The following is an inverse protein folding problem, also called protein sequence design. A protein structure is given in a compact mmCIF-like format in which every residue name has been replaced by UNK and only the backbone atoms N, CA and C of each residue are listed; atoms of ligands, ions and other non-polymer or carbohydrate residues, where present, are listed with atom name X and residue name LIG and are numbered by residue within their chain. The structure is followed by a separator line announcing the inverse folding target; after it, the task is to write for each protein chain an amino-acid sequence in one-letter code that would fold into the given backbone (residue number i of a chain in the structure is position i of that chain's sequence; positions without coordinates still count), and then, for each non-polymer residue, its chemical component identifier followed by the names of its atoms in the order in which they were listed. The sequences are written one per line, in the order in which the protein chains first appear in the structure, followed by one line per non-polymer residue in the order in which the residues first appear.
data_IF_948435431267
#
_entry.id   IF_948435431267
#
_cell.length_a   1.000
_cell.length_b   1.000
_cell.length_c   1.000
_cell.angle_alpha   90.00
_cell.angle_beta   90.00
_cell.angle_gamma   90.00
#
_symmetry.space_group_name_H-M   'P 1'
#
loop_
_entity.id
_entity.type
_entity.pdbx_description
1 polymer ?
#
# COMPACT_ATOMS: atom_id res chain seq x y z
N UNK A 1 -7.59 4.47 14.67
CA UNK A 1 -7.81 3.49 14.37
C UNK A 1 -7.08 3.10 12.95
N UNK A 2 -6.61 1.69 13.13
CA UNK A 2 -5.73 1.18 12.04
C UNK A 2 -6.37 1.04 10.92
N UNK A 3 -5.23 1.14 9.57
CA UNK A 3 -5.97 1.39 7.93
C UNK A 3 -5.91 -0.04 7.74
N UNK A 4 -7.15 -0.36 7.08
CA UNK A 4 -7.19 -1.57 6.84
C UNK A 4 -6.60 -1.75 5.37
N UNK A 5 -5.74 -3.05 5.54
CA UNK A 5 -4.26 -3.27 4.62
C UNK A 5 -5.08 -3.18 2.74
N UNK A 6 -6.40 -3.76 3.27
CA UNK A 6 -7.15 -4.40 2.35
C UNK A 6 -7.96 -2.96 0.93
N UNK A 7 -8.29 -1.89 2.24
CA UNK A 7 -8.36 -0.70 1.86
C UNK A 7 -7.23 0.22 1.30
N UNK A 8 -5.97 -0.21 1.86
CA UNK A 8 -4.29 0.94 1.78
C UNK A 8 -4.61 0.02 -0.08
N UNK A 9 -4.32 -1.05 0.36
CA UNK A 9 -3.82 -1.77 -1.12
C UNK A 9 -4.49 -1.70 -2.39
N UNK A 10 -6.49 -1.81 -2.17
CA UNK A 10 -6.83 -1.21 -3.46
C UNK A 10 -6.91 0.43 -3.81
N UNK A 11 -6.56 0.92 -3.14
CA UNK A 11 -6.05 2.75 -3.25
C UNK A 11 -5.01 2.30 -4.26
N UNK A 12 -3.83 2.06 -3.84
CA UNK A 12 -2.36 1.81 -4.70
C UNK A 12 -2.60 1.15 -5.81
N UNK A 13 -3.24 0.20 -6.20
CA UNK A 13 -3.64 -0.35 -7.28
C UNK A 13 -4.66 0.82 -8.31
N UNK A 14 -5.68 1.51 -7.48
CA UNK A 14 -6.38 2.26 -8.20
C UNK A 14 -5.07 3.45 -8.95
N UNK A 15 -4.46 3.63 -8.12
CA UNK A 15 -3.36 5.00 -8.60
C UNK A 15 -2.43 4.01 -9.64
N UNK A 16 -1.87 3.20 -9.92
CA UNK A 16 -1.37 2.15 -10.27
C UNK A 16 -1.96 1.71 -11.86
N UNK A 17 -3.16 1.64 -11.84
CA UNK A 17 -4.08 1.66 -13.15
C UNK A 17 -4.24 2.75 -13.64
N UNK A 18 -4.19 4.18 -13.03
CA UNK A 18 -4.32 5.17 -13.83
C UNK A 18 -3.12 5.88 -14.50
N UNK A 19 -2.37 4.79 -15.22
CA UNK A 19 -1.43 5.42 -16.42
C UNK A 19 -2.40 5.79 -17.61
N UNK A 20 -2.71 7.02 -17.62
CA UNK A 20 -3.30 7.33 -18.27
C UNK A 20 -1.91 7.70 -20.09
N UNK A 21 -2.21 6.91 -20.81
CA UNK A 21 -1.02 7.13 -22.07
C UNK A 21 -1.19 8.02 -23.06
N UNK A 22 -2.59 8.44 -23.06
CA UNK A 22 -2.96 9.68 -23.96
C UNK A 22 -3.87 10.25 -22.99
N UNK A 23 -2.62 11.65 -22.64
CA UNK A 23 -3.49 12.54 -22.26
C UNK A 23 -4.50 13.65 -22.53
N UNK A 24 -5.66 14.52 -22.35
CA UNK A 24 -6.24 15.40 -22.78
C UNK A 24 -5.33 16.21 -23.42
N UNK A 25 -4.09 16.87 -22.94
CA UNK A 25 -3.01 17.53 -23.70
C UNK A 25 -2.45 17.08 -24.77
N UNK A 26 -1.59 15.91 -25.07
CA UNK A 26 -1.83 15.12 -26.38
C UNK A 26 -3.17 15.04 -27.38
N UNK A 27 -4.49 15.23 -27.39
CA UNK A 27 -5.55 15.15 -27.99
C UNK A 27 -5.38 16.47 -28.77
N UNK A 28 -5.47 17.55 -27.39
CA UNK A 28 -5.49 18.53 -27.99
C UNK A 28 -4.53 19.19 -28.92
N UNK A 29 -3.10 18.98 -28.21
CA UNK A 29 -1.84 19.46 -28.88
C UNK A 29 -1.93 18.73 -30.78
N UNK A 30 -2.07 17.21 -30.56
CA UNK A 30 -2.68 16.84 -32.10
C UNK A 30 -3.98 17.73 -33.05
N UNK A 31 -4.95 17.99 -32.30
CA UNK A 31 -5.80 18.35 -33.08
C UNK A 31 -5.28 20.17 -33.18
N UNK A 32 -4.69 20.95 -32.33
CA UNK A 32 -4.15 22.10 -32.92
C UNK A 32 -3.26 21.95 -34.32
N UNK A 33 -2.29 20.99 -33.88
CA UNK A 33 -1.30 20.72 -34.96
C UNK A 33 -1.94 20.26 -36.58
N UNK A 34 -3.22 19.52 -36.57
CA UNK A 34 -4.04 19.45 -37.45
C UNK A 34 -5.06 20.20 -38.42
N UNK A 35 -5.25 21.09 -37.10
CA UNK A 35 -5.76 22.59 -37.95
C UNK A 35 -4.73 23.46 -38.35
N UNK A 36 -3.82 23.77 -37.85
CA UNK A 36 -2.53 24.33 -38.50
C UNK A 36 -1.84 24.12 -39.95
N UNK A 37 -2.00 22.90 -40.15
CA UNK A 37 -1.78 22.34 -41.62
C UNK A 37 -2.82 22.43 -42.57
N UNK A 38 -3.95 22.52 -42.09
CA UNK A 38 -5.18 22.69 -42.90
C UNK A 38 -5.48 24.09 -43.41
N UNK A 39 -4.70 24.81 -42.41
CA UNK A 39 -5.33 26.73 -42.07
C UNK A 39 -3.75 27.05 -43.10
N UNK A 40 -2.68 26.59 -43.25
CA UNK A 40 -1.46 27.48 -43.62
C UNK A 40 -1.38 27.94 -44.63
N UNK A 41 -2.27 27.64 -46.12
CA UNK A 41 -2.66 28.60 -47.10
C UNK A 41 -3.48 29.85 -47.09
N UNK A 42 -4.25 29.08 -46.26
CA UNK A 42 -5.98 30.11 -46.01
C UNK A 42 -5.61 31.42 -45.24
N UNK A 43 -4.78 31.12 -43.67
CA UNK A 43 -4.86 32.05 -42.82
C UNK A 43 -3.47 31.43 -42.48
N UNK A 44 -1.87 32.19 -42.84
CA UNK A 44 -0.84 31.08 -42.30
C UNK A 44 -0.44 32.29 -41.24
N UNK A 45 -0.77 33.05 -40.30
CA UNK A 45 -0.73 33.59 -39.24
C UNK A 45 -1.54 32.80 -38.00
N UNK A 46 -2.97 32.84 -38.27
CA UNK A 46 -3.73 31.56 -37.46
C UNK A 46 -2.90 30.07 -37.58
N UNK A 47 -2.42 29.20 -38.76
CA UNK A 47 -1.62 28.52 -38.51
C UNK A 47 -0.34 28.36 -38.13
N UNK A 48 0.65 29.53 -37.81
CA UNK A 48 1.67 29.89 -37.04
C UNK A 48 1.31 29.83 -35.60
N UNK A 49 0.15 30.76 -34.92
CA UNK A 49 -0.20 30.83 -33.58
C UNK A 49 -0.26 29.23 -33.41
N UNK A 50 -1.43 27.98 -34.17
CA UNK A 50 -2.08 27.13 -33.67
C UNK A 50 -0.64 26.07 -33.18
N UNK A 51 0.57 25.87 -34.28
CA UNK A 51 1.55 24.88 -34.56
C UNK A 51 2.58 25.43 -33.19
N UNK A 52 3.00 26.71 -32.81
CA UNK A 52 3.16 27.44 -31.61
C UNK A 52 2.34 26.47 -30.06
N UNK A 53 1.07 26.90 -30.17
CA UNK A 53 0.12 26.31 -28.95
C UNK A 53 0.28 24.51 -29.44
N UNK A 54 0.36 23.98 -30.16
CA UNK A 54 0.83 22.42 -29.93
C UNK A 54 1.60 22.27 -29.50
N UNK A 55 2.95 22.46 -29.72
CA UNK A 55 4.07 22.65 -29.42
C UNK A 55 4.09 22.46 -28.04
N UNK A 56 3.83 23.82 -27.43
CA UNK A 56 2.90 23.51 -25.86
C UNK A 56 2.22 22.66 -25.40
N UNK A 57 1.40 22.20 -25.86
CA UNK A 57 0.79 21.53 -24.99
C UNK A 57 1.20 20.00 -25.54
N UNK A 58 2.03 19.20 -26.53
CA UNK A 58 3.16 18.57 -26.54
C UNK A 58 3.66 18.37 -25.55
N UNK A 59 5.21 19.25 -25.27
CA UNK A 59 5.45 19.68 -24.25
C UNK A 59 4.79 19.33 -22.51
N UNK A 60 3.98 19.68 -22.61
CA UNK A 60 3.02 19.72 -20.93
C UNK A 60 2.47 17.99 -21.14
N UNK A 61 2.11 17.55 -22.38
CA UNK A 61 1.98 15.81 -22.13
C UNK A 61 3.00 15.54 -21.92
N UNK A 62 3.88 15.47 -22.42
CA UNK A 62 5.22 14.76 -22.04
C UNK A 62 5.57 15.19 -20.19
N UNK A 63 5.76 16.33 -20.31
CA UNK A 63 6.13 16.33 -18.55
C UNK A 63 4.71 15.67 -17.73
N UNK A 64 3.62 15.55 -17.74
CA UNK A 64 2.84 15.12 -17.32
C UNK A 64 2.72 13.43 -17.46
N UNK A 65 3.18 12.70 -18.47
CA UNK A 65 3.84 11.63 -18.73
C UNK A 65 5.00 10.86 -17.52
N UNK A 66 5.80 12.15 -17.64
CA UNK A 66 6.60 11.64 -17.08
C UNK A 66 6.90 11.70 -15.49
N UNK A 67 5.87 12.76 -14.66
CA UNK A 67 5.58 12.45 -13.75
C UNK A 67 4.34 11.68 -13.33
N UNK A 68 3.95 11.43 -13.60
CA UNK A 68 2.89 9.98 -13.46
C UNK A 68 3.81 9.17 -13.39
N UNK A 69 4.88 8.65 -14.22
CA UNK A 69 5.68 7.61 -14.66
C UNK A 69 6.90 7.70 -13.08
N UNK A 70 7.27 8.97 -12.85
CA UNK A 70 8.13 8.68 -11.46
C UNK A 70 6.88 9.17 -10.53
N UNK A 71 5.85 9.29 -10.49
CA UNK A 71 5.43 8.76 -9.29
C UNK A 71 4.56 7.35 -9.10
N UNK A 72 4.44 6.71 -10.13
CA UNK A 72 4.50 5.35 -10.24
C UNK A 72 5.26 4.70 -9.49
N UNK A 73 6.85 4.93 -10.01
CA UNK A 73 8.02 4.32 -9.54
C UNK A 73 8.74 4.13 -8.34
N UNK A 74 8.37 5.44 -8.08
CA UNK A 74 9.39 6.21 -6.60
C UNK A 74 8.52 6.05 -5.44
N UNK A 75 7.45 6.10 -5.39
CA UNK A 75 6.01 5.98 -4.45
C UNK A 75 5.28 5.17 -4.25
N UNK A 76 3.87 4.86 -5.96
CA UNK A 76 2.83 4.01 -5.64
C UNK A 76 3.72 2.59 -5.57
N UNK A 77 4.66 1.94 -6.12
CA UNK A 77 5.44 1.01 -6.18
C UNK A 77 5.88 0.56 -5.09
N UNK A 78 6.83 1.54 -4.15
CA UNK A 78 7.16 1.33 -2.47
C UNK A 78 6.22 0.98 -2.04
N UNK A 79 5.08 2.03 -1.78
CA UNK A 79 3.63 1.79 -1.21
C UNK A 79 3.53 0.50 -1.42
N UNK A 80 3.35 0.06 -2.43
CA UNK A 80 2.66 -1.27 -2.39
C UNK A 80 3.34 -2.40 -2.48
N UNK A 81 4.74 -1.95 -2.11
CA UNK A 81 5.75 -3.24 -2.03
C UNK A 81 5.92 -3.66 0.36
N UNK A 82 5.78 -2.15 0.27
CA UNK A 82 5.68 -2.14 1.68
C UNK A 82 4.14 -2.76 2.58
N UNK A 83 3.03 -2.30 1.79
CA UNK A 83 1.69 -2.96 2.06
C UNK A 83 1.78 -4.31 2.27
N UNK A 84 2.08 -5.22 0.97
CA UNK A 84 1.78 -6.42 0.50
C UNK A 84 3.41 -7.26 1.40
N UNK A 85 3.91 -6.70 1.96
CA UNK A 85 5.07 -6.87 2.72
C UNK A 85 5.63 -7.14 4.27
N UNK A 86 6.30 -5.83 4.24
CA UNK A 86 6.46 -5.51 5.77
C UNK A 86 4.52 -4.97 6.52
N UNK A 87 3.85 -4.74 6.39
CA UNK A 87 2.82 -4.49 6.93
C UNK A 87 2.16 -5.78 6.73
N UNK A 88 1.36 -6.22 5.90
CA UNK A 88 1.12 -8.10 5.85
C UNK A 88 1.60 -8.32 6.87
N UNK A 89 3.10 -8.80 7.31
CA UNK A 89 3.74 -9.64 8.10
C UNK A 89 3.65 -8.77 9.76
N UNK A 90 3.76 -7.76 9.96
CA UNK A 90 3.16 -7.43 10.81
C UNK A 90 1.29 -7.46 11.37
N UNK A 91 0.50 -7.81 10.65
CA UNK A 91 -0.50 -8.23 10.84
C UNK A 91 -0.47 -9.09 11.34
N UNK A 92 -0.04 -10.43 10.64
CA UNK A 92 0.29 -12.12 10.67
C UNK A 92 0.70 -12.02 12.32
N UNK A 93 1.43 -11.23 12.81
CA UNK A 93 2.07 -11.06 14.04
C UNK A 93 1.23 -10.75 15.21
N UNK A 94 0.49 -9.71 14.66
CA UNK A 94 -0.21 -9.14 15.44
C UNK A 94 -1.42 -10.07 15.96
N UNK A 95 -1.84 -11.18 14.59
CA UNK A 95 -2.66 -12.16 14.77
C UNK A 95 -2.95 -13.13 15.66
N UNK A 96 -1.18 -13.84 15.44
CA UNK A 96 -0.55 -14.70 16.08
C UNK A 96 -0.43 -14.46 17.68
N UNK A 97 -0.15 -13.30 18.38
CA UNK A 97 0.21 -12.41 19.32
C UNK A 97 -1.52 -12.68 20.14
N UNK A 98 -2.41 -12.40 19.54
CA UNK A 98 -3.94 -12.08 19.81
C UNK A 98 -4.33 -13.94 20.19
N UNK A 99 -3.80 -14.58 19.16
CA UNK A 99 -4.02 -16.10 19.42
C UNK A 99 -3.77 -16.85 20.66
N UNK A 100 -2.12 -16.16 21.01
CA UNK A 100 -1.58 -17.27 22.18
C UNK A 100 -2.13 -16.47 23.41
N UNK A 101 -2.37 -15.19 23.37
CA UNK A 101 -2.96 -14.40 24.54
C UNK A 101 -4.01 -15.33 24.82
N UNK A 102 -4.67 -15.40 24.16
CA UNK A 102 -6.33 -15.87 24.47
C UNK A 102 -6.27 -17.71 24.94
N UNK A 103 -5.06 -18.50 24.51
CA UNK A 103 -4.70 -19.42 24.60
C UNK A 103 -4.43 -19.24 26.40
N UNK A 104 -3.49 -18.84 26.31
CA UNK A 104 -3.10 -18.56 27.90
C UNK A 104 -4.19 -17.68 28.72
N UNK A 105 -4.92 -16.57 28.57
CA UNK A 105 -6.18 -16.73 29.60
C UNK A 105 -6.77 -17.46 29.40
N UNK A 106 -7.10 -18.58 28.61
CA UNK A 106 -8.19 -20.12 28.91
C UNK A 106 -7.82 -21.04 29.63
N UNK A 107 -6.52 -21.19 29.48
CA UNK A 107 -5.66 -21.76 30.52
C UNK A 107 -5.66 -21.67 31.89
N UNK A 108 -5.71 -20.45 31.88
CA UNK A 108 -5.20 -19.58 33.24
C UNK A 108 -6.89 -19.92 33.98
N UNK A 109 -7.61 -19.71 32.76
CA UNK A 109 -9.45 -19.87 33.36
C UNK A 109 -10.04 -21.23 33.97
N UNK A 110 -9.03 -22.31 33.09
CA UNK A 110 -9.20 -23.53 33.57
C UNK A 110 -8.40 -23.47 34.90
N UNK A 111 -7.20 -22.96 35.27
CA UNK A 111 -6.21 -23.90 36.03
C UNK A 111 -7.50 -23.29 37.77
N UNK A 112 -7.77 -21.69 37.40
CA UNK A 112 -8.82 -20.73 38.73
C UNK A 112 -9.74 -21.69 38.72
N UNK A 113 -10.59 -22.71 38.10
CA UNK A 113 -11.81 -23.19 37.98
C UNK A 113 -11.63 -24.70 38.47
N UNK A 114 -10.68 -25.33 38.65
CA UNK A 114 -9.55 -26.75 38.57
C UNK A 114 -9.91 -27.36 40.14
N UNK A 115 -10.62 -27.86 40.40
CA UNK A 115 -11.04 -28.41 41.83
C UNK A 115 -10.28 -29.80 42.42
N UNK A 116 -9.24 -30.45 41.58
CA UNK A 116 -8.45 -31.83 41.65
C UNK A 116 -7.35 -31.43 41.53
N UNK A 117 -6.05 -31.89 42.73
CA UNK A 117 -5.37 -31.71 42.84
C UNK A 117 -4.43 -32.29 40.93
N UNK A 118 -4.79 -33.40 40.38
CA UNK A 118 -4.35 -34.00 39.49
C UNK A 118 -4.96 -32.67 38.36
N UNK A 119 -6.31 -32.27 38.24
CA UNK A 119 -6.70 -30.68 37.89
C UNK A 119 -5.75 -29.55 37.59
N UNK A 120 -5.14 -29.40 38.85
CA UNK A 120 -4.08 -28.80 38.97
C UNK A 120 -3.22 -28.67 38.04
N UNK A 121 -2.40 -29.80 38.46
CA UNK A 121 -0.75 -30.13 38.38
C UNK A 121 -1.43 -30.26 36.50
N UNK A 122 -2.16 -30.73 35.80
CA UNK A 122 -2.46 -30.35 34.20
C UNK A 122 -2.19 -29.33 33.93
N UNK A 123 -3.20 -28.22 34.40
CA UNK A 123 -3.39 -26.95 34.51
C UNK A 123 -2.38 -25.87 34.56
N UNK A 124 -1.65 -26.14 35.45
CA UNK A 124 -0.46 -25.70 35.62
C UNK A 124 1.06 -25.45 34.78
N UNK A 125 0.97 -27.12 34.61
CA UNK A 125 1.79 -27.06 33.04
C UNK A 125 1.74 -26.55 31.97
N UNK A 126 0.14 -26.88 31.29
CA UNK A 126 -0.20 -25.76 29.98
C UNK A 126 -0.19 -24.55 30.44
N UNK A 127 -0.47 -23.80 31.63
CA UNK A 127 -0.05 -22.22 31.81
C UNK A 127 1.17 -21.81 31.85
N UNK A 128 1.92 -22.81 32.29
CA UNK A 128 3.91 -22.96 32.02
C UNK A 128 4.05 -22.86 30.55
N UNK A 129 3.70 -23.65 29.72
CA UNK A 129 3.73 -23.91 28.44
C UNK A 129 3.57 -22.49 27.75
N UNK A 130 2.30 -22.33 27.59
CA UNK A 130 1.41 -21.03 27.23
C UNK A 130 2.11 -19.55 27.24
N UNK A 131 2.76 -19.54 28.53
CA UNK A 131 3.49 -18.59 29.21
C UNK A 131 4.59 -18.45 28.26
N UNK A 132 5.51 -19.24 28.31
CA UNK A 132 6.51 -19.52 27.23
C UNK A 132 6.78 -19.14 25.67
N UNK A 133 5.47 -19.70 25.23
CA UNK A 133 4.93 -19.48 24.49
C UNK A 133 4.82 -18.02 23.79
N UNK A 134 3.64 -17.66 24.54
CA UNK A 134 3.51 -16.07 24.59
C UNK A 134 4.52 -15.09 24.89
N UNK A 135 5.50 -15.34 26.17
CA UNK A 135 6.58 -14.64 25.49
C UNK A 135 7.30 -14.12 24.52
N UNK A 136 7.71 -15.78 24.18
CA UNK A 136 8.82 -16.05 22.67
C UNK A 136 7.79 -15.09 21.89
N UNK A 137 6.30 -14.90 21.20
CA UNK A 137 5.89 -14.93 20.30
C UNK A 137 5.33 -13.13 20.76
N UNK A 138 5.68 -12.92 21.60
CA UNK A 138 5.45 -11.67 22.12
C UNK A 138 7.09 -10.68 22.03
N UNK A 139 8.30 -10.97 22.07
CA UNK A 139 8.98 -10.54 21.54
C UNK A 139 9.28 -10.75 20.01
N UNK A 140 9.53 -12.02 19.02
CA UNK A 140 9.12 -11.72 17.48
C UNK A 140 8.05 -10.80 16.92
N UNK A 141 6.73 -10.38 18.26
CA UNK A 141 6.21 -9.61 17.06
C UNK A 141 7.00 -8.19 17.37
N UNK A 142 7.72 -7.94 18.79
CA UNK A 142 8.12 -6.07 18.73
C UNK A 142 8.78 -6.07 18.31
N UNK A 143 9.92 -7.23 17.56
CA UNK A 143 10.83 -6.92 16.66
C UNK A 143 10.33 -6.92 14.81
N UNK A 144 9.26 -7.47 14.75
CA UNK A 144 8.70 -6.84 13.51
C UNK A 144 8.23 -5.99 13.41
N UNK A 145 7.24 -5.35 14.69
CA UNK A 145 6.23 -4.11 14.80
C UNK A 145 7.67 -2.81 14.52
N UNK A 146 8.48 -2.44 15.29
CA UNK A 146 9.59 -2.05 15.46
C UNK A 146 9.90 -1.98 13.77
N UNK A 147 10.70 -3.11 13.36
CA UNK A 147 10.73 -3.24 12.23
C UNK A 147 10.08 -2.51 10.88
N UNK A 148 8.31 -2.55 11.22
CA UNK A 148 7.81 -1.94 10.20
C UNK A 148 7.53 -0.44 10.72
N UNK A 149 7.46 0.14 11.71
CA UNK A 149 7.42 1.54 12.00
C UNK A 149 8.83 2.24 11.63
N UNK A 150 10.19 1.61 11.38
CA UNK A 150 11.04 2.20 10.70
C UNK A 150 11.37 2.37 9.01
N UNK A 151 10.83 1.34 8.29
CA UNK A 151 10.02 1.60 6.77
C UNK A 151 9.46 1.89 6.47
N UNK A 152 8.39 2.46 7.35
CA UNK A 152 7.91 3.95 6.57
C UNK A 152 7.99 5.12 7.11
#
# INVERSE_FOLDING_TARGET
EFVDINIASKVADAFQKNKEKITTTDKLGTALEQVASQSEKAAPQLSKMLTEASDVHQRMATARKNFNSEVNTTFIEDLKNFLNTTLSEAQKAKTKLEEVRLDLDSDKTKLKNAKTAEQKAKWEAEVRKDESDFDRVHQESLTIFEKTCKEF
#
